data_IF_380065391459
#
_entry.id   IF_380065391459
#
_cell.length_a   1.000
_cell.length_b   1.000
_cell.length_c   1.000
_cell.angle_alpha   90.00
_cell.angle_beta   90.00
_cell.angle_gamma   90.00
#
_symmetry.space_group_name_H-M   'P 1'
#
loop_
_entity.id
_entity.type
_entity.pdbx_description
1 polymer ?
#
# COMPACT_ATOMS: atom_id res chain seq x y z
N UNK A 1 8.85 -56.21 12.29
CA UNK A 1 8.10 -57.07 12.93
C UNK A 1 7.01 -56.41 13.37
N UNK A 2 5.79 -57.22 13.50
CA UNK A 2 4.75 -56.34 14.20
C UNK A 2 4.34 -54.84 14.49
N UNK A 3 3.26 -54.60 13.47
CA UNK A 3 1.58 -54.77 13.17
C UNK A 3 0.50 -53.96 14.31
N UNK A 4 -0.23 -53.12 13.75
CA UNK A 4 -1.68 -53.05 14.39
C UNK A 4 -1.53 -52.10 15.32
N UNK A 5 -2.79 -50.80 15.59
CA UNK A 5 -3.79 -51.31 15.31
C UNK A 5 -4.94 -49.65 14.95
N UNK A 6 -5.88 -49.92 13.64
CA UNK A 6 -6.94 -49.09 13.60
C UNK A 6 -7.83 -48.91 14.42
N UNK A 7 -7.84 -47.56 14.47
CA UNK A 7 -9.43 -46.76 15.33
C UNK A 7 -10.12 -46.00 14.62
N UNK A 8 -11.65 -46.65 13.76
CA UNK A 8 -12.34 -45.77 13.10
C UNK A 8 -13.38 -45.30 13.98
N UNK A 9 -13.89 -44.03 14.28
CA UNK A 9 -14.97 -43.40 15.24
C UNK A 9 -15.67 -42.47 13.77
N UNK A 10 -16.13 -43.34 13.57
CA UNK A 10 -17.26 -42.58 12.78
C UNK A 10 -18.70 -41.93 13.61
N UNK A 11 -19.00 -40.83 13.88
CA UNK A 11 -20.35 -40.54 14.84
C UNK A 11 -20.93 -39.84 13.37
N UNK A 12 -22.02 -40.15 13.25
CA UNK A 12 -23.33 -40.06 12.05
C UNK A 12 -24.34 -38.95 13.01
N UNK A 13 -24.66 -37.68 13.09
CA UNK A 13 -26.24 -37.30 13.31
C UNK A 13 -26.75 -36.54 12.39
N UNK A 14 -28.15 -37.06 12.59
CA UNK A 14 -28.87 -36.86 11.83
C UNK A 14 -29.68 -35.75 11.93
N UNK A 15 -29.91 -34.86 11.43
CA UNK A 15 -31.88 -34.08 10.41
C UNK A 15 -32.51 -33.95 11.95
N UNK A 16 -32.81 -32.45 12.20
CA UNK A 16 -34.72 -32.24 12.27
C UNK A 16 -34.68 -31.21 11.24
N UNK A 17 -35.70 -31.27 10.40
CA UNK A 17 -36.80 -30.65 10.09
C UNK A 17 -38.00 -30.32 11.22
N UNK A 18 -37.79 -28.95 11.53
CA UNK A 18 -39.39 -28.91 12.26
C UNK A 18 -40.06 -27.29 11.17
N UNK A 19 -41.22 -27.89 10.11
CA UNK A 19 -42.00 -26.76 9.86
C UNK A 19 -43.09 -27.35 10.50
N UNK A 20 -43.67 -25.94 11.02
CA UNK A 20 -45.13 -25.41 11.38
C UNK A 20 -45.19 -24.19 11.51
N UNK A 21 -46.71 -23.26 10.87
CA UNK A 21 -47.57 -23.39 10.40
C UNK A 21 -48.27 -22.28 10.55
N UNK A 22 -49.18 -22.13 9.37
CA UNK A 22 -49.70 -20.76 9.25
C UNK A 22 -51.03 -21.03 10.16
N UNK A 23 -51.61 -19.66 11.24
CA UNK A 23 -53.38 -19.99 11.16
C UNK A 23 -54.07 -19.34 10.10
N UNK A 24 -54.69 -20.04 9.30
CA UNK A 24 -56.19 -19.54 8.77
C UNK A 24 -57.15 -19.22 10.18
N UNK A 25 -57.22 -18.05 10.12
CA UNK A 25 -58.94 -17.70 10.40
C UNK A 25 -59.91 -16.51 9.51
N UNK A 26 -60.88 -17.41 9.24
CA UNK A 26 -61.97 -16.66 8.36
C UNK A 26 -63.05 -16.35 9.54
N UNK A 27 -63.29 -14.66 9.43
CA UNK A 27 -64.33 -14.40 10.10
C UNK A 27 -65.27 -13.43 9.17
N UNK A 28 -67.24 -13.50 9.90
CA UNK A 28 -67.60 -12.97 8.37
C UNK A 28 -67.80 -11.55 8.61
N UNK A 29 -68.46 -10.83 7.07
CA UNK A 29 -68.70 -9.41 7.50
C UNK A 29 -69.99 -9.12 8.27
N UNK A 30 -69.91 -7.47 7.86
CA UNK A 30 -71.55 -7.12 7.34
C UNK A 30 -71.13 -5.74 6.99
N UNK A 31 -71.89 -5.96 5.54
CA UNK A 31 -72.02 -4.94 4.56
C UNK A 31 -73.14 -3.84 5.22
N UNK A 32 -72.30 -2.93 5.25
CA UNK A 32 -72.98 -0.87 5.29
C UNK A 32 -72.45 0.12 3.79
N UNK A 33 -73.18 0.41 2.98
CA UNK A 33 -73.20 1.19 1.80
C UNK A 33 -73.21 2.58 1.87
N UNK A 34 -72.23 3.06 2.07
CA UNK A 34 -72.11 4.47 1.64
C UNK A 34 -71.99 4.99 0.81
N UNK A 35 -72.65 5.70 -0.23
CA UNK A 35 -71.54 6.47 -1.77
C UNK A 35 -71.08 7.55 -1.22
N UNK A 36 -69.76 8.21 -1.80
CA UNK A 36 -69.88 8.91 -1.42
C UNK A 36 -69.64 9.53 -3.15
N UNK A 37 -70.04 10.62 -3.70
CA UNK A 37 -69.92 11.61 -4.58
C UNK A 37 -69.39 12.18 -4.45
N UNK A 38 -68.05 12.17 -4.59
CA UNK A 38 -67.01 13.17 -5.15
C UNK A 38 -66.59 13.22 -6.64
N UNK A 39 -66.46 14.61 -6.78
CA UNK A 39 -66.54 14.86 -8.29
C UNK A 39 -64.64 14.47 -8.33
N UNK A 40 -64.43 13.25 -9.79
CA UNK A 40 -63.18 13.33 -10.08
C UNK A 40 -61.93 14.08 -10.16
N UNK A 41 -62.47 16.09 -10.20
CA UNK A 41 -61.38 16.65 -10.32
C UNK A 41 -60.83 17.31 -8.74
N UNK A 42 -61.35 17.07 -7.54
CA UNK A 42 -60.66 17.18 -6.10
C UNK A 42 -59.92 16.41 -6.17
N UNK A 43 -60.04 14.94 -6.41
CA UNK A 43 -58.95 13.76 -6.28
C UNK A 43 -57.58 13.90 -7.15
N UNK A 44 -57.97 14.73 -7.93
CA UNK A 44 -56.62 14.64 -9.13
C UNK A 44 -55.71 15.77 -8.39
N UNK A 45 -56.65 16.64 -8.12
CA UNK A 45 -55.78 17.68 -7.19
C UNK A 45 -54.81 17.69 -6.23
N UNK A 46 -55.65 16.85 -5.38
CA UNK A 46 -54.85 15.94 -4.14
C UNK A 46 -53.81 15.23 -4.27
N UNK A 47 -54.03 14.33 -5.39
CA UNK A 47 -53.05 13.20 -5.75
C UNK A 47 -51.74 13.81 -6.12
N UNK A 48 -52.14 14.98 -6.85
CA UNK A 48 -50.57 15.57 -8.06
C UNK A 48 -50.36 16.23 -6.83
N UNK A 49 -50.94 17.08 -5.85
CA UNK A 49 -49.91 17.45 -4.74
C UNK A 49 -49.34 17.23 -3.69
N UNK A 50 -49.67 15.69 -3.83
CA UNK A 50 -49.00 14.62 -2.62
C UNK A 50 -48.29 14.26 -3.38
N UNK A 51 -48.10 13.84 -4.51
CA UNK A 51 -46.59 13.20 -5.57
C UNK A 51 -45.92 14.53 -5.56
N UNK A 52 -46.04 15.73 -5.45
CA UNK A 52 -45.08 16.85 -6.00
C UNK A 52 -44.29 16.84 -4.39
N UNK A 53 -45.10 16.92 -3.14
CA UNK A 53 -43.98 16.60 -1.97
C UNK A 53 -43.52 15.57 -1.46
N UNK A 54 -43.85 14.18 -2.56
CA UNK A 54 -42.96 13.27 -2.23
C UNK A 54 -41.92 12.98 -3.46
N UNK A 55 -41.85 14.15 -4.11
CA UNK A 55 -40.82 13.94 -5.25
C UNK A 55 -39.59 14.44 -4.65
N UNK A 56 -38.27 13.58 -3.90
CA UNK A 56 -37.40 13.76 -3.63
C UNK A 56 -36.31 14.31 -3.67
N UNK A 57 -36.43 16.32 -3.83
CA UNK A 57 -35.51 17.14 -4.59
C UNK A 57 -34.10 16.32 -4.51
N UNK A 58 -33.96 16.10 -5.90
CA UNK A 58 -32.29 15.41 -6.12
C UNK A 58 -31.68 16.62 -5.58
N UNK A 59 -30.52 15.39 -4.54
CA UNK A 59 -29.47 16.51 -3.97
C UNK A 59 -28.87 17.12 -4.61
N UNK A 60 -28.58 18.60 -4.88
CA UNK A 60 -27.86 19.70 -5.61
C UNK A 60 -26.36 18.45 -6.21
N UNK A 61 -26.57 17.93 -7.53
CA UNK A 61 -25.63 17.53 -7.57
C UNK A 61 -24.19 18.27 -7.51
N UNK A 62 -23.46 17.60 -6.65
CA UNK A 62 -22.11 18.56 -6.35
C UNK A 62 -21.34 18.83 -7.76
N UNK A 63 -21.56 20.31 -7.28
CA UNK A 63 -20.41 21.05 -8.99
C UNK A 63 -19.49 20.34 -8.89
N UNK A 64 -19.20 19.98 -10.26
CA UNK A 64 -18.18 19.39 -10.39
C UNK A 64 -16.62 19.91 -9.91
N UNK A 65 -16.10 19.67 -8.74
CA UNK A 65 -14.75 20.70 -8.75
C UNK A 65 -13.52 20.27 -10.08
N UNK A 66 -13.25 21.39 -10.51
CA UNK A 66 -12.52 21.24 -11.91
C UNK A 66 -11.38 19.83 -11.27
N UNK A 67 -11.31 19.06 -12.31
CA UNK A 67 -10.72 17.84 -12.35
C UNK A 67 -9.17 18.52 -12.11
N UNK A 68 -8.94 18.34 -10.83
CA UNK A 68 -6.92 18.21 -10.17
C UNK A 68 -6.14 17.88 -11.21
N UNK A 69 -4.80 18.12 -11.42
CA UNK A 69 -3.79 17.76 -12.08
C UNK A 69 -4.03 16.21 -11.55
N UNK A 70 -3.76 15.77 -10.33
CA UNK A 70 -3.56 14.64 -9.59
C UNK A 70 -5.03 14.43 -9.20
N UNK A 71 -5.09 12.83 -9.01
CA UNK A 71 -6.16 12.21 -8.57
C UNK A 71 -6.41 12.39 -6.93
N UNK A 72 -5.08 12.69 -6.18
CA UNK A 72 -5.05 12.61 -4.63
C UNK A 72 -3.81 13.64 -4.47
N UNK A 73 -3.92 14.04 -3.41
CA UNK A 73 -2.46 14.98 -2.65
C UNK A 73 -1.64 13.75 -2.87
N UNK A 74 -0.20 14.47 -3.23
CA UNK A 74 1.08 13.86 -3.22
C UNK A 74 1.47 14.13 -2.33
N UNK A 75 1.69 13.40 -1.11
CA UNK A 75 3.01 13.73 -0.22
C UNK A 75 4.49 13.45 -0.79
N UNK A 76 5.64 13.93 0.07
CA UNK A 76 6.98 13.66 -0.33
C UNK A 76 7.83 14.58 0.93
N UNK A 77 8.99 13.55 1.13
CA UNK A 77 10.03 14.22 1.78
C UNK A 77 10.72 15.49 0.68
N UNK A 78 11.09 16.63 1.51
CA UNK A 78 12.24 17.21 1.06
C UNK A 78 12.57 18.10 1.84
N UNK A 79 13.83 18.56 2.20
CA UNK A 79 14.60 19.72 2.98
C UNK A 79 13.98 21.13 2.99
N UNK A 80 13.34 21.18 4.40
CA UNK A 80 13.01 22.85 4.65
C UNK A 80 14.22 24.10 4.30
N UNK A 81 13.75 25.27 4.70
CA UNK A 81 15.20 26.55 4.74
C UNK A 81 15.95 26.04 5.40
N UNK A 82 16.16 25.08 6.44
CA UNK A 82 16.77 24.98 7.48
C UNK A 82 18.27 24.04 6.62
N UNK A 83 17.18 23.27 5.57
CA UNK A 83 17.91 21.89 5.17
C UNK A 83 17.68 20.45 5.77
N UNK A 84 16.61 20.52 6.61
CA UNK A 84 15.97 19.48 7.32
C UNK A 84 14.95 19.02 6.68
N UNK A 85 14.97 17.46 6.27
CA UNK A 85 13.89 16.56 5.74
C UNK A 85 12.84 17.03 6.38
N UNK A 86 11.82 17.06 6.13
CA UNK A 86 10.46 17.36 6.73
C UNK A 86 9.66 16.20 5.26
N UNK A 87 8.19 16.06 6.05
CA UNK A 87 7.09 15.59 5.22
C UNK A 87 6.53 17.19 4.70
N UNK A 88 6.21 16.96 3.44
CA UNK A 88 5.39 18.56 2.38
C UNK A 88 4.41 17.55 1.37
N UNK A 89 2.95 18.23 1.51
CA UNK A 89 2.24 18.03 0.95
C UNK A 89 1.83 18.87 -0.67
N UNK A 90 1.74 18.20 -1.58
CA UNK A 90 1.28 19.05 -3.10
C UNK A 90 -0.56 18.81 -2.82
N UNK A 91 -1.02 19.71 -2.95
CA UNK A 91 -2.26 19.68 -3.51
C UNK A 91 -2.86 18.65 -4.84
N UNK A 92 -4.11 18.38 -5.30
CA UNK A 92 -4.24 17.94 -6.47
C UNK A 92 -4.58 19.14 -7.96
N UNK A 93 -4.11 20.34 -7.57
CA UNK A 93 -3.80 21.18 -8.26
C UNK A 93 -2.48 21.11 -9.00
N UNK A 94 -1.67 20.56 -8.21
CA UNK A 94 -0.33 20.57 -8.79
C UNK A 94 0.63 21.63 -8.20
N UNK A 95 -0.09 22.41 -8.09
CA UNK A 95 0.93 23.91 -7.36
C UNK A 95 0.85 23.89 -5.88
N UNK A 96 -0.18 23.60 -5.31
CA UNK A 96 -0.35 24.12 -3.45
C UNK A 96 0.48 23.81 -2.78
N UNK A 97 1.84 23.82 -2.51
CA UNK A 97 2.66 22.90 -1.51
C UNK A 97 2.46 23.45 0.12
N UNK A 98 2.79 22.19 0.78
CA UNK A 98 2.31 23.00 2.18
C UNK A 98 3.33 22.13 2.90
N UNK A 99 4.34 22.34 3.74
CA UNK A 99 5.01 21.80 5.01
C UNK A 99 4.33 21.05 5.85
N UNK A 100 4.45 19.64 6.22
CA UNK A 100 3.22 19.49 7.32
C UNK A 100 3.92 19.24 8.53
N UNK A 101 5.75 18.66 8.47
CA UNK A 101 5.74 18.17 9.71
C UNK A 101 7.28 19.96 10.00
N UNK A 102 7.55 19.93 11.23
CA UNK A 102 8.47 20.88 11.88
C UNK A 102 9.22 20.37 12.47
N UNK A 103 10.07 18.61 12.35
CA UNK A 103 11.15 18.97 13.20
C UNK A 103 12.54 19.11 13.18
N UNK A 104 12.79 19.31 14.55
CA UNK A 104 14.36 19.63 14.53
C UNK A 104 15.31 18.91 14.41
N UNK A 105 14.74 16.92 14.17
CA UNK A 105 16.00 16.53 13.22
C UNK A 105 14.60 16.05 11.86
N UNK A 106 15.56 15.21 11.23
CA UNK A 106 15.18 14.44 9.69
C UNK A 106 14.45 14.05 10.09
N UNK A 107 13.05 13.99 9.54
CA UNK A 107 11.83 12.97 9.16
C UNK A 107 12.85 11.48 8.75
N UNK A 108 12.86 10.23 8.73
CA UNK A 108 13.56 9.41 8.57
C UNK A 108 12.67 8.10 7.69
N UNK A 109 11.59 8.34 8.21
CA UNK A 109 10.43 7.55 7.49
C UNK A 109 9.00 7.92 7.51
N UNK A 110 7.65 8.18 6.85
CA UNK A 110 6.75 8.03 6.87
C UNK A 110 5.61 7.53 6.65
N UNK A 111 4.08 7.46 6.74
CA UNK A 111 2.93 7.14 6.41
C UNK A 111 1.84 8.25 6.11
N UNK A 112 0.94 7.71 5.46
CA UNK A 112 -0.55 9.07 4.82
C UNK A 112 -1.46 8.15 5.41
N UNK A 113 -2.36 8.72 6.12
CA UNK A 113 -3.65 8.24 6.54
C UNK A 113 -4.19 8.15 5.05
N UNK A 114 -5.16 7.33 4.52
CA UNK A 114 -5.77 7.32 3.19
C UNK A 114 -7.54 7.37 3.61
N UNK A 115 -7.84 8.24 4.92
CA UNK A 115 -8.92 8.08 5.01
C UNK A 115 -9.18 10.02 5.46
N UNK A 116 -8.16 10.91 6.47
CA UNK A 116 -8.28 12.10 6.71
C UNK A 116 -6.50 12.72 6.81
N UNK A 117 -5.36 11.81 5.45
CA UNK A 117 -4.62 12.29 5.72
C UNK A 117 -3.58 12.90 6.56
N UNK A 118 -3.87 12.63 7.65
CA UNK A 118 -3.12 12.00 8.80
C UNK A 118 -1.56 11.80 8.51
N UNK A 119 -0.49 12.05 9.33
CA UNK A 119 0.91 11.45 8.72
C UNK A 119 1.71 10.92 9.86
N UNK A 120 1.78 9.57 10.01
CA UNK A 120 2.45 8.96 10.74
C UNK A 120 3.90 9.48 10.84
N UNK A 121 5.00 9.35 11.16
CA UNK A 121 6.15 9.61 10.67
C UNK A 121 7.68 9.34 12.08
N UNK A 122 8.52 8.97 11.32
CA UNK A 122 9.50 8.82 12.39
C UNK A 122 10.59 10.03 12.33
N UNK A 123 10.67 10.67 13.68
CA UNK A 123 11.47 11.79 13.72
C UNK A 123 12.72 11.46 15.02
N UNK A 124 14.06 11.79 15.27
CA UNK A 124 14.77 11.57 16.50
C UNK A 124 14.24 10.16 17.21
N UNK A 125 14.39 9.43 17.12
CA UNK A 125 14.49 7.80 17.36
C UNK A 125 12.68 7.78 17.60
N UNK A 126 12.01 8.53 17.56
CA UNK A 126 10.34 8.50 17.78
C UNK A 126 9.45 8.47 16.67
N UNK A 127 8.07 7.78 17.06
CA UNK A 127 7.22 7.47 16.25
C UNK A 127 6.18 9.07 16.75
N UNK A 128 5.72 9.86 15.69
CA UNK A 128 5.04 10.81 15.86
C UNK A 128 4.03 10.97 14.81
N UNK A 129 3.13 11.13 15.25
CA UNK A 129 1.37 11.24 14.40
C UNK A 129 1.12 12.72 14.38
N UNK A 130 0.32 13.40 13.08
CA UNK A 130 0.02 14.81 13.00
C UNK A 130 -0.94 15.02 12.24
N UNK A 131 -1.69 15.80 12.21
CA UNK A 131 -3.08 15.90 11.30
C UNK A 131 -2.59 16.53 9.68
N UNK A 132 -3.57 16.32 9.18
CA UNK A 132 -3.55 16.65 7.58
C UNK A 132 -3.06 18.16 7.44
N UNK A 133 -3.60 19.03 8.36
CA UNK A 133 -3.35 20.12 8.77
C UNK A 133 -1.36 20.80 9.38
N UNK A 134 -1.20 19.91 9.57
CA UNK A 134 -0.08 20.06 10.21
C UNK A 134 -0.65 20.52 12.03
N UNK A 135 -1.56 20.28 12.58
CA UNK A 135 -2.19 20.54 14.08
C UNK A 135 -1.76 19.17 14.26
N UNK A 136 -2.06 18.89 15.85
CA UNK A 136 -2.63 17.79 16.87
C UNK A 136 -1.21 16.80 16.73
N UNK A 137 -0.05 17.50 16.63
CA UNK A 137 1.19 16.52 16.57
C UNK A 137 1.50 16.36 18.31
N UNK A 138 1.65 14.58 18.29
CA UNK A 138 1.55 13.98 19.28
C UNK A 138 2.79 13.04 19.18
N UNK A 139 3.04 12.28 20.17
CA UNK A 139 4.28 11.47 20.36
C UNK A 139 3.48 9.65 20.56
N UNK A 140 3.86 9.27 19.37
CA UNK A 140 2.95 7.41 20.36
C UNK A 140 3.95 6.61 20.98
N UNK A 141 5.04 6.80 20.10
CA UNK A 141 6.03 5.95 20.87
C UNK A 141 7.12 6.52 20.79
N UNK A 142 8.31 6.68 22.30
CA UNK A 142 9.80 6.82 22.01
C UNK A 142 10.61 5.71 21.90
N UNK A 143 11.76 5.82 21.19
CA UNK A 143 12.72 4.41 21.08
C UNK A 143 13.67 5.23 22.33
N UNK A 144 14.64 4.17 22.45
CA UNK A 144 15.65 4.24 23.51
C UNK A 144 16.26 5.30 22.39
N UNK A 145 17.93 5.83 23.33
CA UNK A 145 19.22 5.99 23.56
C UNK A 145 19.54 4.93 22.04
N UNK A 146 20.64 5.07 21.00
CA UNK A 146 20.72 3.97 19.78
C UNK A 146 22.15 3.36 20.55
N UNK A 147 22.26 2.80 20.68
CA UNK A 147 23.71 2.04 20.58
C UNK A 147 24.63 1.89 19.39
N UNK A 148 25.54 2.58 19.16
CA UNK A 148 25.88 2.43 18.33
C UNK A 148 26.39 1.04 17.34
N UNK A 149 26.69 0.21 18.57
CA UNK A 149 27.50 -0.92 18.46
C UNK A 149 26.27 -1.98 18.02
N UNK A 150 25.13 -1.61 18.96
CA UNK A 150 23.82 -2.54 18.29
C UNK A 150 22.83 -1.58 17.97
N UNK A 151 22.68 -1.01 16.76
CA UNK A 151 21.97 0.30 16.37
C UNK A 151 20.21 -0.17 16.17
N UNK A 152 20.12 -1.91 15.80
CA UNK A 152 18.81 -1.76 15.45
C UNK A 152 18.11 -2.25 16.80
N UNK A 153 18.72 -2.30 18.23
CA UNK A 153 17.98 -2.95 19.49
C UNK A 153 16.82 -1.46 20.15
N UNK A 154 17.40 -0.47 19.75
CA UNK A 154 16.37 0.65 20.15
C UNK A 154 15.72 1.52 19.12
N UNK A 155 16.34 1.11 18.17
CA UNK A 155 15.67 1.72 16.81
C UNK A 155 14.36 1.65 16.25
N UNK A 156 13.33 2.62 16.05
CA UNK A 156 12.07 2.86 15.62
C UNK A 156 12.38 3.14 14.13
N UNK A 157 11.37 1.96 13.58
CA UNK A 157 11.31 2.28 11.91
C UNK A 157 10.03 2.08 11.12
N UNK A 158 9.50 2.48 10.50
CA UNK A 158 9.16 2.21 9.55
C UNK A 158 6.90 2.07 9.91
N UNK A 159 6.68 3.48 9.94
CA UNK A 159 5.84 3.08 10.49
C UNK A 159 4.63 3.16 9.36
N UNK A 160 3.60 2.73 9.26
CA UNK A 160 2.25 2.63 7.89
C UNK A 160 1.03 2.29 8.60
N UNK A 161 0.08 2.98 8.03
CA UNK A 161 -1.27 2.61 8.56
C UNK A 161 -1.92 1.81 8.26
N UNK A 162 -2.69 1.06 8.72
CA UNK A 162 -3.58 -0.05 7.91
C UNK A 162 -4.75 0.83 7.11
N UNK A 163 -5.26 0.52 5.78
CA UNK A 163 -6.25 1.33 4.87
C UNK A 163 -7.40 2.04 5.94
N UNK A 164 -7.87 1.83 6.76
CA UNK A 164 -9.12 1.94 7.53
C UNK A 164 -8.50 2.97 8.64
N UNK A 165 -6.78 3.82 8.60
CA UNK A 165 -6.64 4.64 9.93
C UNK A 165 -6.30 3.93 10.94
N UNK A 166 -7.12 2.92 11.42
CA UNK A 166 -7.47 2.66 13.21
C UNK A 166 -6.53 1.86 13.63
N UNK A 167 -5.46 1.56 12.77
CA UNK A 167 -3.79 0.92 13.38
C UNK A 167 -3.00 1.28 12.64
N UNK A 168 -1.70 1.74 13.33
CA UNK A 168 -0.07 1.93 12.54
C UNK A 168 0.30 0.71 13.49
N UNK A 169 1.01 0.26 12.09
CA UNK A 169 2.14 -0.75 12.34
C UNK A 169 3.73 0.07 12.30
N UNK A 170 4.24 -0.47 13.42
CA UNK A 170 5.87 0.15 13.46
C UNK A 170 7.19 -1.14 13.94
N UNK A 171 7.79 -0.60 13.57
CA UNK A 171 9.21 -1.41 14.17
C UNK A 171 10.04 -0.74 15.34
N UNK A 172 9.50 -1.63 16.32
CA UNK A 172 10.39 -1.30 17.55
C UNK A 172 10.57 -2.83 19.05
N UNK A 173 11.80 -3.33 18.63
CA UNK A 173 12.03 -4.58 19.21
C UNK A 173 11.27 -5.26 18.70
N UNK A 174 10.95 -5.57 17.68
CA UNK A 174 10.02 -6.40 17.32
C UNK A 174 8.56 -5.14 16.36
N UNK A 175 7.61 -6.09 15.88
CA UNK A 175 6.62 -5.89 15.09
C UNK A 175 5.55 -5.27 16.33
N UNK A 176 5.28 -3.91 16.43
CA UNK A 176 4.27 -3.32 16.93
C UNK A 176 2.76 -2.96 16.09
N UNK A 177 1.61 -3.10 16.78
CA UNK A 177 0.38 -2.56 16.22
C UNK A 177 -0.12 -1.79 17.58
N UNK A 178 -0.47 -0.19 17.04
CA UNK A 178 -0.75 0.76 18.09
C UNK A 178 -2.03 1.30 17.30
N UNK A 179 -3.03 1.07 18.11
CA UNK A 179 -4.30 1.39 17.91
C UNK A 179 -4.55 2.98 17.86
N UNK A 180 -5.29 3.92 17.31
CA UNK A 180 -5.43 4.77 16.85
C UNK A 180 -6.39 5.33 17.71
N UNK A 181 -7.44 5.01 18.05
CA UNK A 181 -8.65 5.35 18.93
C UNK A 181 -8.57 5.38 20.46
N UNK A 182 -7.74 3.91 21.13
CA UNK A 182 -7.63 3.79 22.37
C UNK A 182 -6.09 3.75 22.85
N UNK A 183 -5.06 4.42 21.90
CA UNK A 183 -3.36 4.55 22.11
C UNK A 183 -2.67 3.46 22.95
N UNK A 184 -3.61 2.07 22.51
CA UNK A 184 -2.92 0.68 23.56
C UNK A 184 -1.85 0.93 21.97
N UNK A 185 -0.79 0.15 22.39
CA UNK A 185 0.41 -0.35 21.86
C UNK A 185 0.29 -2.19 21.98
N UNK A 186 0.30 -3.30 21.44
CA UNK A 186 0.62 -4.32 20.98
C UNK A 186 2.16 -5.01 20.53
N UNK A 187 2.96 -5.13 20.93
CA UNK A 187 3.99 -5.85 20.52
C UNK A 187 3.54 -7.13 19.57
N UNK A 188 3.24 -7.80 18.67
CA UNK A 188 3.06 -8.46 18.02
C UNK A 188 3.63 -9.97 17.78
N UNK A 189 4.59 -9.71 17.36
CA UNK A 189 6.09 -10.28 17.37
C UNK A 189 7.48 -9.90 17.55
N UNK A 190 7.75 -10.20 18.63
CA UNK A 190 9.45 -10.03 19.45
C UNK A 190 10.67 -10.28 18.46
N UNK A 191 11.30 -9.01 18.41
CA UNK A 191 13.00 -9.47 17.22
C UNK A 191 13.52 -10.78 18.08
N UNK A 192 14.02 -11.59 17.02
CA UNK A 192 14.77 -12.34 17.77
C UNK A 192 16.45 -11.80 18.06
N UNK A 193 17.08 -11.70 19.19
CA UNK A 193 18.31 -11.23 18.99
C UNK A 193 19.36 -12.50 20.12
N UNK A 194 20.45 -12.78 19.79
CA UNK A 194 21.21 -13.74 20.47
C UNK A 194 22.65 -12.87 20.90
N UNK A 195 22.41 -12.72 22.77
CA UNK A 195 23.97 -12.30 22.75
C UNK A 195 25.34 -13.25 22.25
N UNK A 196 26.36 -12.58 21.62
CA UNK A 196 27.18 -13.53 21.14
C UNK A 196 28.47 -12.94 22.44
N UNK A 197 28.00 -12.52 23.85
CA UNK A 197 29.30 -12.01 24.51
C UNK A 197 29.95 -10.87 24.07
N UNK A 198 30.91 -10.24 25.06
CA UNK A 198 31.38 -8.83 24.91
C UNK A 198 30.61 -7.47 24.26
N UNK A 199 29.21 -7.41 24.52
CA UNK A 199 28.13 -6.52 24.37
C UNK A 199 27.69 -6.40 22.77
N UNK A 200 28.34 -7.31 21.89
CA UNK A 200 27.74 -7.76 20.67
C UNK A 200 26.48 -8.64 20.52
N UNK A 201 25.53 -7.81 20.10
CA UNK A 201 24.04 -8.85 20.11
C UNK A 201 23.61 -9.24 18.31
N UNK A 202 23.63 -10.46 18.80
CA UNK A 202 23.84 -10.39 16.86
C UNK A 202 22.12 -10.58 16.88
N UNK A 203 21.85 -9.90 15.43
CA UNK A 203 20.24 -10.19 15.34
C UNK A 203 20.10 -11.25 14.18
N UNK A 204 19.23 -12.27 14.88
CA UNK A 204 19.33 -13.49 14.45
C UNK A 204 18.00 -13.39 13.32
N UNK A 205 16.75 -12.58 13.88
CA UNK A 205 15.91 -11.97 12.99
C UNK A 205 15.04 -10.90 13.48
N UNK A 206 15.15 -9.87 12.75
CA UNK A 206 14.00 -8.41 13.15
C UNK A 206 13.07 -8.21 12.10
N UNK A 207 11.99 -7.50 12.98
CA UNK A 207 10.51 -7.37 12.36
C UNK A 207 10.26 -6.23 11.95
N UNK A 208 10.17 -5.60 10.82
CA UNK A 208 9.91 -4.21 10.39
C UNK A 208 8.57 -4.34 9.45
N UNK A 209 7.77 -3.27 9.79
CA UNK A 209 6.45 -3.35 8.79
C UNK A 209 6.70 -2.93 7.46
N UNK A 210 6.15 -3.21 6.10
CA UNK A 210 6.38 -2.47 4.70
C UNK A 210 4.96 -2.03 4.72
N UNK A 211 4.58 -3.07 4.29
CA UNK A 211 3.07 -2.15 3.38
C UNK A 211 1.91 -3.54 3.30
N UNK A 212 0.62 -2.09 4.31
CA UNK A 212 -0.43 -3.28 4.41
C UNK A 212 -1.30 -3.49 2.28
N UNK A 213 -2.01 -4.90 2.81
CA UNK A 213 -2.82 -4.82 1.73
C UNK A 213 -4.32 -4.31 1.56
N UNK A 214 -4.48 -3.62 0.48
CA UNK A 214 -5.82 -2.68 0.23
C UNK A 214 -6.75 -3.40 1.47
N UNK A 215 -7.08 -4.43 1.28
CA UNK A 215 -8.58 -4.97 2.33
C UNK A 215 -8.00 -4.57 3.80
N UNK A 216 -6.68 -4.45 4.10
CA UNK A 216 -5.84 -4.39 5.21
C UNK A 216 -5.31 -5.44 6.45
N UNK A 217 -6.04 -6.64 5.90
CA UNK A 217 -6.08 -8.40 6.32
C UNK A 217 -4.57 -8.52 6.77
N UNK A 218 -3.68 -8.01 5.50
CA UNK A 218 -2.44 -8.31 5.23
C UNK A 218 -1.53 -7.61 5.70
N UNK A 219 -0.48 -7.99 5.98
CA UNK A 219 1.14 -6.59 6.23
C UNK A 219 1.90 -6.68 5.44
N UNK A 220 2.34 -6.46 4.55
CA UNK A 220 3.74 -7.21 4.31
C UNK A 220 4.69 -6.96 5.00
N UNK A 221 5.85 -7.50 5.80
CA UNK A 221 6.94 -7.41 6.12
C UNK A 221 8.12 -7.55 6.24
N UNK A 222 9.36 -7.01 6.43
CA UNK A 222 10.76 -6.93 5.99
C UNK A 222 11.53 -7.85 7.35
N UNK A 223 12.01 -8.79 7.05
CA UNK A 223 12.55 -9.20 8.07
C UNK A 223 14.59 -9.81 8.22
N UNK A 224 14.66 -9.41 9.16
CA UNK A 224 16.08 -8.43 8.76
C UNK A 224 17.03 -9.62 9.27
N UNK A 225 18.33 -10.23 8.87
CA UNK A 225 19.38 -10.58 9.53
C UNK A 225 20.02 -9.88 9.88
N UNK A 226 21.32 -10.68 9.94
CA UNK A 226 22.85 -10.39 10.54
C UNK A 226 23.12 -9.78 9.46
N UNK A 227 22.70 -10.78 7.94
CA UNK A 227 23.71 -10.43 6.58
C UNK A 227 22.88 -10.61 5.81
N UNK A 228 21.83 -10.06 5.56
CA UNK A 228 20.33 -10.21 4.58
C UNK A 228 19.13 -9.42 5.41
N UNK A 229 18.38 -9.96 4.17
CA UNK A 229 17.11 -9.29 4.73
C UNK A 229 16.47 -10.56 3.53
N UNK A 230 14.67 -10.79 4.22
CA UNK A 230 13.62 -11.18 3.28
C UNK A 230 12.04 -10.89 3.86
N UNK A 231 11.28 -11.29 3.58
CA UNK A 231 10.09 -10.99 3.29
C UNK A 231 8.96 -11.70 4.15
N UNK A 232 7.56 -11.37 5.00
CA UNK A 232 6.41 -12.36 5.16
C UNK A 232 5.60 -11.62 4.94
N UNK A 233 4.38 -12.04 5.04
CA UNK A 233 3.15 -11.73 5.12
C UNK A 233 2.54 -12.25 6.89
N UNK A 234 2.12 -10.92 7.20
CA UNK A 234 1.61 -10.94 8.45
C UNK A 234 -0.11 -10.84 8.77
N UNK A 235 -0.69 -12.11 9.16
CA UNK A 235 -1.82 -11.53 8.75
C UNK A 235 -2.26 -10.95 10.78
N UNK A 236 -2.79 -10.23 10.81
CA UNK A 236 -3.17 -9.25 12.09
C UNK A 236 -4.50 -9.77 12.82
N UNK A 237 -5.33 -10.57 12.01
CA UNK A 237 -6.65 -11.07 12.67
C UNK A 237 -6.31 -12.26 13.29
N UNK A 238 -5.28 -13.22 12.61
CA UNK A 238 -4.74 -14.77 12.86
C UNK A 238 -3.52 -14.60 13.60
N UNK A 239 -2.83 -13.21 13.87
CA UNK A 239 -1.57 -13.43 14.82
C UNK A 239 -0.85 -14.55 13.97
N UNK A 240 -0.93 -14.37 12.94
CA UNK A 240 -0.18 -15.79 11.96
C UNK A 240 1.11 -15.10 10.63
N UNK A 241 2.16 -15.39 10.78
CA UNK A 241 2.94 -15.27 9.61
C UNK A 241 2.92 -16.30 8.50
N UNK A 242 3.27 -15.92 6.95
CA UNK A 242 3.10 -16.39 5.94
C UNK A 242 4.81 -16.17 5.72
N UNK A 243 5.57 -16.93 5.64
CA UNK A 243 7.47 -16.83 4.97
C UNK A 243 7.25 -16.95 3.32
N UNK A 244 7.69 -15.89 2.90
CA UNK A 244 8.00 -16.15 1.04
C UNK A 244 8.66 -17.38 1.22
N UNK A 245 8.19 -18.23 -0.38
CA UNK A 245 8.98 -19.76 -0.14
C UNK A 245 10.45 -18.84 -1.07
N UNK A 246 11.63 -20.27 -0.62
CA UNK A 246 13.15 -20.20 -1.30
C UNK A 246 13.27 -18.75 -0.70
N UNK A 247 14.60 -18.75 -1.05
CA UNK A 247 15.53 -17.46 -0.85
C UNK A 247 14.71 -16.22 -1.54
N UNK A 248 13.89 -16.32 -2.07
CA UNK A 248 13.32 -15.39 -2.76
C UNK A 248 12.69 -14.14 -2.44
N UNK A 249 12.46 -14.37 -1.12
CA UNK A 249 12.17 -13.35 -0.11
C UNK A 249 12.82 -12.06 0.15
N UNK A 250 14.21 -12.62 -0.51
CA UNK A 250 15.22 -11.45 -0.49
C UNK A 250 15.17 -10.55 -1.49
N UNK A 251 14.34 -10.98 -3.04
CA UNK A 251 14.16 -10.03 -3.84
C UNK A 251 12.67 -9.29 -3.65
N UNK A 252 12.29 -9.86 -2.51
CA UNK A 252 10.88 -8.94 -2.33
C UNK A 252 11.46 -8.09 -0.95
N UNK A 253 11.75 -8.07 -0.36
CA UNK A 253 11.99 -6.98 0.98
C UNK A 253 12.75 -5.79 0.59
N UNK A 254 13.27 -5.46 -0.21
CA UNK A 254 14.56 -4.37 -0.03
C UNK A 254 14.20 -3.74 -1.94
N UNK A 255 12.43 -3.75 -2.56
CA UNK A 255 12.33 -3.46 -3.84
C UNK A 255 10.67 -2.82 -3.45
N UNK A 256 10.49 -2.06 -4.15
CA UNK A 256 9.14 -1.69 -4.21
C UNK A 256 8.23 -2.61 -4.48
N UNK A 257 6.89 -2.56 -3.97
CA UNK A 257 5.99 -3.60 -3.86
C UNK A 257 4.63 -2.86 -4.17
N UNK A 258 3.81 -3.62 -5.04
CA UNK A 258 2.26 -3.02 -5.92
C UNK A 258 1.66 -4.75 -5.07
N UNK A 259 0.67 -4.07 -4.42
CA UNK A 259 -0.57 -5.14 -4.28
C UNK A 259 -1.49 -4.92 -5.53
N UNK A 260 -2.14 -5.77 -5.87
CA UNK A 260 -3.11 -6.02 -6.72
C UNK A 260 -4.74 -5.09 -5.52
N UNK A 261 -5.03 -4.84 -6.52
CA UNK A 261 -6.72 -4.52 -6.05
C UNK A 261 -7.40 -5.52 -4.73
N UNK A 262 -7.37 -6.61 -5.24
CA UNK A 262 -7.95 -7.58 -4.60
C UNK A 262 -7.58 -8.04 -3.31
N UNK A 263 -6.20 -7.58 -3.03
CA UNK A 263 -5.45 -8.14 -1.83
C UNK A 263 -4.53 -9.24 -2.23
N UNK A 264 -5.37 -10.42 -2.91
CA UNK A 264 -4.78 -11.63 -3.15
C UNK A 264 -2.93 -11.74 -3.31
N UNK A 265 -2.94 -10.54 -3.97
CA UNK A 265 -1.33 -10.84 -4.89
C UNK A 265 -0.64 -9.59 -4.56
N UNK A 266 0.21 -9.44 -4.75
CA UNK A 266 1.76 -8.41 -4.68
C UNK A 266 3.06 -8.94 -5.89
N UNK A 267 3.06 -7.77 -6.48
CA UNK A 267 3.95 -7.24 -7.33
C UNK A 267 5.69 -6.54 -7.23
N UNK A 268 6.84 -7.89 -7.27
CA UNK A 268 8.23 -6.76 -7.19
C UNK A 268 8.89 -6.81 -8.35
N UNK A 269 9.84 -5.61 -8.55
CA UNK A 269 10.64 -5.92 -9.30
C UNK A 269 11.75 -5.32 -8.91
N UNK A 270 13.45 -5.82 -9.28
CA UNK A 270 14.87 -4.83 -9.12
C UNK A 270 15.32 -4.47 -10.56
N UNK A 271 15.81 -3.30 -10.68
CA UNK A 271 16.33 -2.92 -12.15
C UNK A 271 17.84 -2.54 -11.64
N UNK A 272 18.65 -3.16 -10.64
CA UNK A 272 19.51 -3.36 -10.09
C UNK A 272 20.48 -4.93 -10.16
N UNK A 273 21.73 -5.27 -10.16
CA UNK A 273 22.20 -6.15 -10.13
C UNK A 273 23.14 -5.69 -8.78
N UNK A 274 23.04 -6.69 -8.05
CA UNK A 274 23.91 -6.76 -6.87
C UNK A 274 24.16 -7.85 -5.70
N UNK A 275 23.76 -7.88 -4.68
CA UNK A 275 23.34 -9.45 -3.63
C UNK A 275 22.27 -10.14 -3.89
N UNK A 276 20.94 -9.20 -5.06
CA UNK A 276 19.84 -10.09 -5.54
C UNK A 276 19.62 -9.92 -6.56
N UNK A 277 19.14 -10.49 -7.77
CA UNK A 277 19.07 -10.35 -8.85
C UNK A 277 18.24 -9.44 -9.52
N UNK A 278 18.82 -8.89 -10.61
CA UNK A 278 17.38 -8.15 -11.38
C UNK A 278 16.23 -8.91 -12.42
N UNK A 279 15.18 -8.25 -11.92
CA UNK A 279 13.92 -8.93 -12.71
C UNK A 279 12.92 -8.72 -11.97
N UNK A 280 11.40 -9.18 -12.05
CA UNK A 280 9.90 -9.47 -11.73
C UNK A 280 9.78 -10.88 -11.19
N UNK A 281 8.87 -10.24 -10.19
CA UNK A 281 8.53 -11.49 -9.03
C UNK A 281 7.03 -11.41 -8.79
N UNK A 282 6.12 -12.33 -8.96
CA UNK A 282 4.93 -12.18 -8.34
C UNK A 282 4.73 -12.93 -6.96
N UNK A 283 4.22 -12.49 -5.92
CA UNK A 283 3.98 -13.41 -4.90
C UNK A 283 2.39 -13.42 -4.86
N UNK A 284 2.14 -14.87 -4.53
CA UNK A 284 0.32 -15.32 -3.77
C UNK A 284 0.65 -15.08 -2.46
N UNK A 285 -0.50 -14.27 -1.84
CA UNK A 285 -0.20 -13.72 -0.71
C UNK A 285 -0.85 -15.15 0.38
N UNK A 286 -1.49 -16.11 -0.28
CA UNK A 286 -2.22 -17.05 0.72
C UNK A 286 -0.79 -17.71 0.96
N UNK A 287 0.24 -18.20 0.31
CA UNK A 287 0.80 -19.40 0.66
C UNK A 287 2.24 -18.77 0.49
N UNK A 288 2.75 -17.32 0.27
CA UNK A 288 3.95 -16.74 0.50
C UNK A 288 4.82 -17.44 -1.36
N UNK A 289 3.89 -18.03 -2.36
CA UNK A 289 4.58 -18.81 -3.10
C UNK A 289 5.21 -17.36 -3.90
N UNK A 290 6.67 -17.35 -4.39
CA UNK A 290 7.09 -16.04 -5.17
C UNK A 290 7.17 -17.08 -6.61
N UNK A 291 6.88 -16.19 -7.46
CA UNK A 291 6.88 -16.57 -8.92
C UNK A 291 7.80 -15.49 -9.47
N UNK A 292 8.84 -16.36 -10.42
CA UNK A 292 9.59 -15.31 -11.28
C UNK A 292 9.18 -14.77 -12.28
N UNK A 293 8.82 -14.20 -12.83
CA UNK A 293 7.75 -13.31 -13.56
C UNK A 293 9.12 -13.09 -15.21
N UNK A 294 10.15 -11.91 -14.13
CA UNK A 294 10.74 -11.54 -15.49
C UNK A 294 12.37 -11.90 -14.91
N UNK A 295 13.60 -12.59 -15.67
CA UNK A 295 14.66 -13.03 -14.82
C UNK A 295 15.83 -12.90 -15.76
N UNK A 296 16.53 -11.87 -15.19
CA UNK A 296 18.14 -12.01 -16.17
C UNK A 296 18.63 -13.97 -16.22
N UNK A 297 19.23 -14.36 -17.72
CA UNK A 297 20.20 -15.47 -17.84
C UNK A 297 21.67 -14.79 -17.97
N UNK A 298 22.73 -15.23 -17.03
CA UNK A 298 24.15 -14.72 -16.79
C UNK A 298 24.73 -15.58 -17.59
N UNK A 299 24.21 -16.88 -17.91
CA UNK A 299 25.15 -17.63 -18.83
C UNK A 299 25.03 -17.41 -20.11
N UNK A 300 23.94 -16.40 -20.29
CA UNK A 300 23.92 -16.09 -21.86
C UNK A 300 23.98 -14.43 -22.15
N UNK A 301 24.31 -13.71 -21.24
CA UNK A 301 24.77 -12.70 -20.94
C UNK A 301 23.45 -11.96 -21.30
N UNK A 302 21.83 -12.51 -21.42
CA UNK A 302 21.00 -11.27 -21.13
C UNK A 302 20.37 -11.05 -20.10
N UNK A 303 20.39 -10.17 -19.85
CA UNK A 303 20.54 -9.20 -18.79
C UNK A 303 18.74 -8.43 -18.97
N UNK A 304 17.92 -8.79 -17.73
CA UNK A 304 16.70 -7.90 -17.60
C UNK A 304 16.06 -7.08 -16.58
N UNK A 305 16.02 -5.92 -16.75
CA UNK A 305 15.86 -5.13 -15.92
C UNK A 305 14.15 -4.67 -15.67
N UNK A 306 13.35 -4.97 -14.47
CA UNK A 306 12.21 -4.31 -14.25
C UNK A 306 12.44 -3.21 -12.75
N UNK A 307 11.43 -2.57 -13.40
CA UNK A 307 11.28 -1.63 -11.50
C UNK A 307 9.94 -1.25 -11.66
N UNK A 308 9.26 -0.68 -10.16
CA UNK A 308 7.87 0.05 -10.03
C UNK A 308 6.63 -0.84 -10.67
N UNK A 309 6.72 -2.00 -10.92
CA UNK A 309 5.39 -2.95 -11.27
C UNK A 309 3.82 -2.53 -10.76
N UNK A 310 2.93 -1.94 -11.23
CA UNK A 310 1.45 -1.71 -11.19
C UNK A 310 0.27 -2.43 -12.28
N UNK A 311 -0.08 -3.35 -11.42
CA UNK A 311 -1.37 -4.08 -12.08
C UNK A 311 -2.61 -2.73 -12.10
N UNK A 312 -2.74 -2.03 -13.22
CA UNK A 312 -3.81 -1.72 -12.90
C UNK A 312 -5.56 -1.88 -12.83
N UNK A 313 -6.54 -1.18 -12.76
CA UNK A 313 -7.87 -1.66 -13.05
C UNK A 313 -7.72 -2.60 -14.48
N UNK A 314 -7.79 -2.44 -15.32
CA UNK A 314 -8.15 -2.52 -16.40
C UNK A 314 -6.78 -3.85 -17.19
N UNK A 315 -6.38 -4.70 -15.93
CA UNK A 315 -5.93 -5.87 -16.00
C UNK A 315 -4.35 -5.46 -16.87
N UNK A 316 -4.01 -4.58 -17.05
CA UNK A 316 -2.74 -4.20 -17.46
C UNK A 316 -1.58 -4.54 -16.14
N UNK A 317 -0.25 -4.92 -16.47
CA UNK A 317 0.71 -4.56 -15.53
C UNK A 317 1.61 -3.31 -16.32
N UNK A 318 1.79 -2.08 -15.55
CA UNK A 318 2.38 -1.34 -15.81
C UNK A 318 3.81 -1.58 -15.19
N UNK A 319 5.19 -1.00 -15.92
CA UNK A 319 6.56 -0.71 -15.29
C UNK A 319 7.24 -0.30 -16.28
N UNK A 320 8.72 -0.13 -15.59
CA UNK A 320 9.79 0.31 -15.72
C UNK A 320 10.78 -1.08 -16.36
N UNK A 321 11.13 -1.26 -17.82
CA UNK A 321 11.62 -2.37 -17.98
C UNK A 321 12.94 -1.78 -19.06
N UNK A 322 14.17 -2.84 -18.99
CA UNK A 322 15.30 -3.06 -20.58
C UNK A 322 15.83 -4.43 -20.17
N UNK A 323 16.06 -4.47 -21.85
CA UNK A 323 16.73 -5.59 -21.49
C UNK A 323 18.33 -5.12 -21.99
N UNK A 324 19.62 -5.69 -21.79
CA UNK A 324 20.60 -5.39 -22.19
C UNK A 324 21.56 -7.04 -22.49
N UNK A 325 22.59 -6.72 -22.84
CA UNK A 325 23.55 -7.76 -23.56
C UNK A 325 24.84 -7.40 -22.52
N UNK A 326 24.60 -6.10 -21.32
CA UNK A 326 26.09 -5.65 -20.86
C UNK A 326 25.18 -5.50 -19.38
N UNK A 327 26.11 -5.77 -18.12
CA UNK A 327 25.54 -5.65 -17.36
C UNK A 327 25.59 -4.16 -16.55
N UNK A 328 24.50 -3.44 -15.70
CA UNK A 328 24.27 -2.50 -15.45
C UNK A 328 24.28 -2.57 -13.78
N UNK A 329 25.11 -2.07 -13.18
CA UNK A 329 25.54 -2.59 -11.88
C UNK A 329 23.94 -1.22 -10.74
N UNK A 330 23.62 0.28 -11.13
CA UNK A 330 23.38 1.07 -10.86
C UNK A 330 22.32 1.87 -11.64
N UNK A 331 22.56 2.56 -12.67
CA UNK A 331 21.77 3.05 -13.93
C UNK A 331 21.49 2.63 -14.88
N UNK A 332 19.99 2.24 -15.21
CA UNK A 332 19.99 0.92 -15.71
C UNK A 332 18.55 2.57 -16.48
N UNK A 333 19.25 2.40 -18.16
CA UNK A 333 18.17 3.07 -19.05
C UNK A 333 16.70 2.64 -19.38
N UNK A 334 15.66 2.41 -18.36
CA UNK A 334 14.32 1.76 -18.16
C UNK A 334 13.61 2.31 -19.47
N UNK A 335 12.66 2.10 -20.09
CA UNK A 335 11.66 2.10 -20.96
C UNK A 335 10.46 2.11 -20.06
N UNK A 336 9.30 2.79 -20.32
CA UNK A 336 7.90 3.03 -19.83
C UNK A 336 7.16 1.86 -20.58
N UNK A 337 6.83 0.80 -19.51
CA UNK A 337 5.98 -0.39 -20.74
C UNK A 337 5.08 -1.09 -19.79
N UNK A 338 3.62 -1.92 -20.67
CA UNK A 338 2.98 -2.20 -20.55
C UNK A 338 2.60 -3.45 -21.02
N UNK A 339 2.15 -4.27 -20.51
CA UNK A 339 2.13 -5.78 -20.92
C UNK A 339 0.99 -6.79 -20.01
N UNK A 340 0.36 -7.79 -20.18
CA UNK A 340 -0.31 -8.52 -19.73
C UNK A 340 0.36 -8.98 -18.38
N UNK A 341 -0.52 -9.44 -17.67
CA UNK A 341 -0.13 -9.68 -15.73
C UNK A 341 0.83 -11.01 -15.69
N UNK A 342 1.55 -11.12 -16.85
CA UNK A 342 2.49 -12.17 -17.02
C UNK A 342 3.81 -11.23 -16.72
N UNK A 343 4.28 -9.67 -17.39
CA UNK A 343 5.32 -9.08 -17.32
C UNK A 343 5.50 -9.30 -18.56
N UNK A 344 5.42 -10.20 -19.52
CA UNK A 344 6.23 -10.74 -21.02
C UNK A 344 5.24 -10.46 -22.45
N UNK A 345 3.75 -11.42 -22.06
CA UNK A 345 2.60 -10.97 -23.21
C UNK A 345 2.31 -9.62 -23.26
N UNK A 346 2.23 -9.57 -24.69
CA UNK A 346 1.56 -8.08 -25.22
C UNK A 346 2.42 -6.97 -24.91
N UNK A 347 3.74 -7.17 -24.62
CA UNK A 347 4.79 -5.92 -23.62
C UNK A 347 4.66 -4.96 -25.24
N UNK A 348 4.37 -4.05 -24.51
CA UNK A 348 4.33 -2.63 -25.62
C UNK A 348 5.25 -1.58 -24.94
N UNK A 349 6.18 -0.64 -25.44
CA UNK A 349 6.74 0.52 -25.31
C UNK A 349 5.61 1.53 -25.12
N UNK A 350 5.15 2.24 -24.26
CA UNK A 350 4.40 3.64 -23.96
C UNK A 350 5.27 4.85 -24.04
N UNK A 351 6.29 5.22 -23.86
CA UNK A 351 6.88 6.31 -24.34
C UNK A 351 8.35 5.68 -24.71
N UNK A 352 8.96 6.61 -25.72
CA UNK A 352 10.08 7.14 -26.35
C UNK A 352 11.18 7.21 -25.69
N UNK A 353 10.74 7.70 -24.08
CA UNK A 353 11.85 8.33 -22.94
C UNK A 353 12.34 7.26 -22.65
N UNK A 354 13.48 7.26 -21.61
CA UNK A 354 14.66 6.75 -20.95
C UNK A 354 14.62 7.24 -19.67
N UNK A 355 14.17 6.42 -18.62
CA UNK A 355 14.10 6.60 -17.29
C UNK A 355 16.01 6.04 -16.55
N UNK A 356 17.04 6.75 -17.01
CA UNK A 356 18.31 6.27 -16.19
C UNK A 356 18.36 6.87 -15.05
N UNK A 357 17.91 8.09 -14.35
CA UNK A 357 18.19 8.65 -13.41
C UNK A 357 17.22 8.16 -12.55
N UNK A 358 16.28 7.74 -12.49
CA UNK A 358 15.06 7.60 -11.70
C UNK A 358 15.71 6.53 -10.42
N UNK A 359 15.11 7.58 -9.51
CA UNK A 359 14.65 6.92 -8.29
C UNK A 359 13.90 6.30 -7.24
N UNK A 360 12.84 7.17 -7.94
CA UNK A 360 11.89 6.29 -7.16
C UNK A 360 10.34 6.79 -8.11
N UNK A 361 9.43 5.88 -8.48
CA UNK A 361 8.17 6.31 -8.89
C UNK A 361 6.87 6.03 -7.98
N UNK A 362 5.52 6.61 -8.42
CA UNK A 362 4.65 6.76 -7.65
C UNK A 362 3.78 6.53 -9.06
N UNK A 363 2.53 5.39 -9.14
CA UNK A 363 1.89 5.34 -10.13
C UNK A 363 0.42 5.61 -9.89
N UNK A 364 -0.54 6.43 -10.77
CA UNK A 364 -1.89 7.00 -10.89
C UNK A 364 -2.81 5.56 -10.26
N UNK A 365 -3.57 5.45 -9.34
CA UNK A 365 -4.31 4.31 -9.49
C UNK A 365 -4.31 3.56 -10.57
N UNK A 366 -5.11 3.97 -11.81
CA UNK A 366 -5.44 3.76 -12.93
C UNK A 366 -4.30 3.66 -14.04
N UNK A 367 -3.19 4.15 -13.54
CA UNK A 367 -2.45 3.89 -14.38
C UNK A 367 -2.27 4.83 -15.70
N UNK A 368 -2.93 6.32 -15.54
CA UNK A 368 -3.08 7.33 -16.53
C UNK A 368 -1.66 7.75 -16.39
N UNK A 369 -0.81 8.13 -15.46
CA UNK A 369 0.51 8.74 -15.66
C UNK A 369 1.33 7.68 -14.54
N UNK A 370 2.39 8.60 -14.22
CA UNK A 370 3.45 7.92 -13.57
C UNK A 370 4.23 9.45 -13.20
N UNK A 371 4.37 9.38 -11.90
CA UNK A 371 5.40 10.53 -11.13
C UNK A 371 6.66 9.87 -10.72
N UNK A 372 7.76 10.06 -11.87
CA UNK A 372 9.15 10.08 -11.46
C UNK A 372 9.75 10.62 -10.65
N UNK A 373 10.84 10.34 -9.50
CA UNK A 373 11.92 11.34 -8.66
C UNK A 373 13.18 10.74 -9.87
N UNK A 374 13.73 11.91 -10.53
CA UNK A 374 14.61 11.54 -11.12
C UNK A 374 15.68 12.57 -10.68
N UNK A 375 16.67 12.09 -10.58
CA UNK A 375 17.97 13.04 -9.56
C UNK A 375 18.79 13.58 -10.73
N UNK A 376 19.51 14.59 -10.35
CA UNK A 376 20.33 15.65 -11.27
C UNK A 376 21.37 14.63 -11.33
N UNK A 377 21.88 13.90 -11.31
CA UNK A 377 23.29 13.41 -11.16
C UNK A 377 22.96 11.88 -10.97
N UNK A 378 24.13 10.72 -11.94
CA UNK A 378 24.31 9.36 -11.25
C UNK A 378 25.05 9.26 -9.97
N UNK A 379 25.46 10.02 -9.20
CA UNK A 379 25.46 9.87 -7.99
C UNK A 379 24.53 10.33 -7.04
N UNK A 380 23.53 10.57 -7.43
CA UNK A 380 22.08 10.82 -6.57
C UNK A 380 21.70 9.34 -6.21
N UNK A 381 21.31 8.51 -5.43
CA UNK A 381 20.53 7.46 -4.96
C UNK A 381 19.30 7.53 -4.53
N UNK A 382 18.30 8.65 -4.05
CA UNK A 382 17.70 9.01 -3.10
C UNK A 382 16.99 10.53 -3.87
N UNK A 383 15.82 9.88 -3.93
CA UNK A 383 14.93 11.50 -4.00
C UNK A 383 15.53 12.22 -5.99
N UNK A 384 14.86 13.41 -6.03
CA UNK A 384 15.10 13.69 -7.36
C UNK A 384 13.73 15.40 -7.67
N UNK A 385 13.66 15.66 -8.86
CA UNK A 385 13.02 16.15 -9.74
C UNK A 385 11.74 15.79 -9.72
N UNK A 386 10.72 16.06 -9.32
CA UNK A 386 9.55 15.27 -9.14
C UNK A 386 8.63 15.66 -10.89
N UNK A 387 8.75 14.63 -11.72
CA UNK A 387 8.32 15.06 -13.03
C UNK A 387 7.33 13.65 -13.13
N UNK A 388 5.61 14.31 -14.03
CA UNK A 388 4.88 13.73 -14.18
C UNK A 388 4.88 13.16 -15.58
N UNK A 389 4.83 12.05 -16.11
CA UNK A 389 4.37 11.76 -17.56
C UNK A 389 3.15 10.83 -17.72
N UNK A 390 2.78 11.19 -18.38
CA UNK A 390 1.23 10.55 -18.95
C UNK A 390 1.58 9.17 -19.50
N UNK A 391 0.54 8.11 -19.22
CA UNK A 391 1.33 6.74 -20.36
C UNK A 391 0.31 6.50 -21.67
N UNK A 392 -0.59 7.94 -21.79
CA UNK A 392 -1.64 7.73 -23.05
C UNK A 392 -1.05 8.84 -23.66
N UNK A 393 -0.24 9.63 -23.32
CA UNK A 393 0.02 11.36 -23.75
C UNK A 393 1.11 11.09 -25.08
N UNK A 394 1.06 12.18 -26.21
CA UNK A 394 2.73 12.16 -26.80
C UNK A 394 3.17 13.14 -25.75
N UNK A 395 4.94 12.38 -26.18
CA UNK A 395 5.68 13.19 -25.48
C UNK A 395 5.95 14.12 -24.72
N UNK A 396 6.58 14.15 -23.04
CA UNK A 396 6.83 15.06 -22.32
C UNK A 396 6.39 15.04 -21.16
N UNK A 397 6.26 15.70 -19.93
CA UNK A 397 6.43 15.64 -18.57
C UNK A 397 5.88 16.97 -17.82
N UNK A 398 5.19 17.03 -17.13
CA UNK A 398 5.14 17.83 -16.01
C UNK A 398 5.86 17.90 -14.45
N UNK A 399 6.78 18.65 -14.45
CA UNK A 399 7.40 19.18 -13.46
C UNK A 399 6.52 19.91 -12.09
N UNK A 400 6.19 18.89 -11.09
CA UNK A 400 5.56 19.20 -10.18
C UNK A 400 6.46 19.76 -8.55
N UNK A 401 7.73 19.48 -8.06
CA UNK A 401 8.29 19.71 -7.63
C UNK A 401 9.73 19.68 -7.86
N UNK A 402 10.87 20.43 -7.53
CA UNK A 402 12.61 20.91 -8.06
C UNK A 402 13.19 19.52 -6.97
N UNK A 403 12.58 19.08 -5.81
CA UNK A 403 13.06 17.41 -5.22
C UNK A 403 11.95 17.29 -4.49
N UNK A 404 12.18 15.52 -4.58
CA UNK A 404 11.09 14.85 -3.72
C UNK A 404 12.12 13.56 -3.50
N UNK A 405 11.26 12.76 -2.55
CA UNK A 405 11.30 11.35 -2.07
C UNK A 405 10.47 10.72 -1.33
N UNK A 406 10.52 9.35 -1.53
CA UNK A 406 9.55 8.42 -0.24
C UNK A 406 7.83 8.91 -0.22
N UNK A 407 7.63 9.35 -2.01
CA UNK A 407 6.49 9.28 -2.69
C UNK A 407 5.33 8.92 -2.30
N UNK A 408 4.52 9.51 -1.82
CA UNK A 408 2.67 8.35 -1.40
C UNK A 408 1.76 9.41 -1.86
N UNK A 409 1.05 8.53 -1.92
CA UNK A 409 -0.40 9.31 -2.35
C UNK A 409 -1.56 9.45 -0.46
N UNK A 410 -2.53 10.78 -0.64
CA UNK A 410 -2.80 11.13 0.49
C UNK A 410 -4.34 10.62 -0.14
N UNK A 411 -5.69 10.92 0.61
CA UNK A 411 -6.69 10.70 0.30
C UNK A 411 -7.05 11.84 -0.76
#
# INVERSE_FOLDING_TARGET
MKKHLHIIFAIIFAISLAACGLPTGSGDSPTSAIEPTSSGDQVATVVASTMQALTPSSPDSPTPQPAGLLPHSLYFVNNDTAGIAQVFRLEPDGKTLTQITFEPSAVSSYDVSQVDGSVVYVSNNQVLLINADGSGRRMLMEGGPIDENNPFVERVSNPVFSPNAQTIAYGYKGLNLYAVASGVNNLVIENQIKDSGGGFLFPEELYAPNKYSPDGTKLLITLGYYEGASSAIYYPAANSLVRLTNDAGAHICCNEVGWTLDSSTLYSASSTIGMIQSGMWRVDASSGLVTTLISSNYETSSYQYAYAPHLAPDGQLYFFFHTANTEFNARTPLQLVRSDADGVTDRTVLLPETFELMNEALWAPDASFVIAALAPSDQIYQGGSLELFYTHAEAGFITLAPFGQQLKWGP
#
